data_IF_773520007428
#
_entry.id   IF_773520007428
#
_cell.length_a   1.000
_cell.length_b   1.000
_cell.length_c   1.000
_cell.angle_alpha   90.00
_cell.angle_beta   90.00
_cell.angle_gamma   90.00
#
_symmetry.space_group_name_H-M   'P 1'
#
loop_
_entity.id
_entity.type
_entity.pdbx_description
1 polymer ?
#
# COMPACT_ATOMS: atom_id res chain seq x y z
N UNK A 1 2.61 -21.79 33.12
CA UNK A 1 2.13 -20.26 33.48
C UNK A 1 1.08 -20.33 32.61
N UNK A 2 -0.39 -19.74 33.14
CA UNK A 2 -1.65 -19.88 32.80
C UNK A 2 -2.17 -18.71 31.94
N UNK A 3 -1.42 -18.47 30.77
CA UNK A 3 -1.52 -17.49 29.73
C UNK A 3 -3.19 -16.89 29.48
N UNK A 4 -3.90 -16.29 29.22
CA UNK A 4 -4.95 -15.54 29.15
C UNK A 4 -4.87 -14.76 28.02
N UNK A 5 -5.79 -14.86 27.09
CA UNK A 5 -5.91 -14.00 25.66
C UNK A 5 -7.24 -13.05 26.24
N UNK A 6 -6.82 -11.50 25.41
CA UNK A 6 -8.38 -11.19 26.11
C UNK A 6 -8.19 -9.52 25.08
N UNK A 7 -9.14 -9.33 24.29
CA UNK A 7 -9.47 -8.19 23.41
C UNK A 7 -9.62 -7.28 24.18
N UNK A 8 -8.64 -6.04 23.45
CA UNK A 8 -8.72 -4.76 24.00
C UNK A 8 -9.30 -3.71 23.38
N UNK A 9 -10.36 -3.14 23.86
CA UNK A 9 -10.73 -1.66 23.64
C UNK A 9 -10.14 -0.76 23.26
N UNK A 10 -9.29 -0.33 22.86
CA UNK A 10 -8.14 0.35 22.87
C UNK A 10 -8.94 2.25 22.42
N UNK A 11 -10.19 1.65 21.86
CA UNK A 11 -10.76 2.99 21.15
C UNK A 11 -11.96 3.33 21.87
N UNK A 12 -12.23 2.74 22.98
CA UNK A 12 -13.65 3.40 23.93
C UNK A 12 -13.25 2.53 25.20
N UNK A 13 -12.08 2.50 25.57
CA UNK A 13 -11.42 2.36 26.96
C UNK A 13 -10.14 2.68 27.09
N UNK A 14 -10.08 4.09 27.94
CA UNK A 14 -8.55 4.83 27.80
C UNK A 14 -7.65 3.62 28.89
N UNK A 15 -8.20 3.25 30.00
CA UNK A 15 -6.83 2.44 30.96
C UNK A 15 -6.44 1.26 29.67
N UNK A 16 -7.41 0.52 28.60
CA UNK A 16 -6.54 -0.60 27.64
C UNK A 16 -5.76 0.23 27.23
N UNK A 17 -6.37 1.26 26.56
CA UNK A 17 -5.33 2.09 25.25
C UNK A 17 -4.30 3.11 26.33
N UNK A 18 -3.91 3.16 27.25
CA UNK A 18 -2.73 3.47 28.30
C UNK A 18 -2.03 2.06 28.23
N UNK A 19 -2.76 1.09 28.84
CA UNK A 19 -1.91 -0.04 29.25
C UNK A 19 -0.86 -0.56 27.54
N UNK A 20 -2.02 -1.19 26.89
CA UNK A 20 -1.83 -1.17 25.08
C UNK A 20 -0.02 -0.19 24.81
N UNK A 21 -0.31 1.45 24.93
CA UNK A 21 0.54 2.05 24.58
C UNK A 21 1.79 2.12 24.80
N UNK A 22 1.76 1.98 26.47
CA UNK A 22 2.55 1.37 27.57
C UNK A 22 3.53 0.48 27.41
N UNK A 23 3.16 -0.44 27.01
CA UNK A 23 3.68 -1.78 26.37
C UNK A 23 4.63 -1.54 24.78
N UNK A 24 3.50 -1.20 24.21
CA UNK A 24 4.04 -0.75 22.75
C UNK A 24 5.81 0.00 23.12
N UNK A 25 5.40 0.76 23.75
CA UNK A 25 7.18 2.39 24.47
C UNK A 25 7.76 1.40 24.94
N UNK A 26 7.65 0.37 25.88
CA UNK A 26 8.75 -0.65 26.77
C UNK A 26 9.16 -1.60 25.57
N UNK A 27 8.59 -1.69 24.46
CA UNK A 27 9.19 -2.91 23.16
C UNK A 27 9.98 -1.54 21.94
N UNK A 28 10.08 -0.14 22.47
CA UNK A 28 10.53 0.74 21.89
C UNK A 28 9.79 0.72 20.34
N UNK A 29 8.29 0.36 19.95
CA UNK A 29 7.84 0.07 18.89
C UNK A 29 6.78 1.98 19.67
N UNK A 30 6.34 2.90 18.21
CA UNK A 30 5.39 3.63 18.42
C UNK A 30 4.21 3.19 17.97
N UNK A 31 2.77 4.01 18.61
CA UNK A 31 1.52 3.42 18.35
C UNK A 31 0.84 3.78 17.05
N UNK A 32 -0.21 3.38 16.41
CA UNK A 32 -0.19 3.19 14.92
C UNK A 32 -2.15 3.28 14.85
N UNK A 33 -2.43 4.46 14.68
CA UNK A 33 -4.08 5.12 14.57
C UNK A 33 -5.21 3.74 13.87
N UNK A 34 -4.17 2.87 13.05
CA UNK A 34 -4.84 2.41 11.88
C UNK A 34 -5.11 0.79 12.22
N UNK A 35 -5.30 0.35 13.19
CA UNK A 35 -6.02 -0.62 14.01
C UNK A 35 -7.35 -1.13 14.01
N UNK A 36 -7.90 -2.29 13.89
CA UNK A 36 -9.13 -2.49 13.75
C UNK A 36 -9.53 -3.53 14.98
N UNK A 37 -8.94 -4.60 15.48
CA UNK A 37 -8.46 -5.39 16.39
C UNK A 37 -7.40 -5.46 17.12
N UNK A 38 -7.46 -4.85 18.33
CA UNK A 38 -6.30 -5.57 19.36
C UNK A 38 -6.41 -6.55 20.14
N UNK A 39 -5.69 -7.15 20.73
CA UNK A 39 -5.42 -8.17 21.82
C UNK A 39 -4.52 -8.32 22.53
N UNK A 40 -4.93 -8.40 24.25
CA UNK A 40 -3.73 -8.47 25.24
C UNK A 40 -3.53 -9.96 26.18
N UNK A 41 -2.20 -10.25 25.84
CA UNK A 41 -2.12 -11.51 26.60
C UNK A 41 -1.53 -10.96 28.22
N UNK A 42 -2.26 -11.88 28.71
CA UNK A 42 -1.97 -11.49 30.49
C UNK A 42 -1.66 -12.89 31.04
N UNK A 43 -1.00 -12.39 31.90
CA UNK A 43 -0.09 -13.32 33.30
C UNK A 43 -0.95 -13.00 34.48
N UNK A 44 -1.91 -13.69 35.08
CA UNK A 44 -2.63 -12.88 35.64
C UNK A 44 -3.34 -11.71 35.43
N UNK A 45 -3.50 -10.49 36.40
CA UNK A 45 -3.62 -9.17 35.66
C UNK A 45 -2.45 -8.37 34.99
N UNK A 46 -1.27 -9.58 34.51
CA UNK A 46 -0.14 -8.29 34.01
C UNK A 46 -0.22 -8.43 32.73
N UNK A 47 -0.31 -7.55 31.92
CA UNK A 47 -0.42 -7.78 30.50
C UNK A 47 1.24 -7.79 30.00
N UNK A 48 1.37 -8.85 29.80
CA UNK A 48 2.49 -9.72 29.02
C UNK A 48 3.28 -9.16 27.35
N UNK A 49 2.04 -9.19 26.89
CA UNK A 49 1.98 -9.02 25.38
C UNK A 49 0.62 -8.54 25.01
N UNK A 50 1.03 -7.75 23.74
CA UNK A 50 -0.33 -7.32 22.94
C UNK A 50 0.59 -7.47 21.31
N UNK A 51 -0.78 -7.08 20.51
CA UNK A 51 -0.84 -6.98 18.89
C UNK A 51 -2.13 -6.86 18.26
N UNK A 52 -1.81 -6.49 17.10
CA UNK A 52 -3.15 -5.64 16.52
C UNK A 52 -3.34 -6.57 15.18
N UNK A 53 -4.14 -6.31 14.29
CA UNK A 53 -5.04 -6.08 13.31
C UNK A 53 -5.44 -5.25 12.73
N UNK A 54 -5.21 -5.16 11.55
CA UNK A 54 -5.61 -3.85 10.87
C UNK A 54 -6.06 -4.51 9.02
N UNK A 55 -7.30 -4.82 8.53
CA UNK A 55 -7.55 -5.80 7.92
C UNK A 55 -6.48 -7.26 8.17
N UNK A 56 -5.96 -7.63 7.07
CA UNK A 56 -4.80 -8.49 6.89
C UNK A 56 -3.44 -8.23 6.98
N UNK A 57 -3.51 -7.25 7.82
CA UNK A 57 -1.82 -6.80 8.19
C UNK A 57 -1.96 -6.85 9.84
N UNK A 58 -0.94 -7.58 10.32
CA UNK A 58 -0.51 -7.70 11.94
C UNK A 58 0.48 -6.51 12.10
N UNK A 59 -0.40 -6.18 12.91
CA UNK A 59 0.35 -4.40 13.65
C UNK A 59 1.03 -4.66 15.13
N UNK A 60 1.28 -3.68 15.40
CA UNK A 60 1.87 -2.86 16.74
C UNK A 60 2.27 -4.51 18.01
N UNK A 61 2.78 -5.56 17.49
CA UNK A 61 3.18 -6.70 17.89
C UNK A 61 4.33 -6.21 19.02
N UNK A 62 4.29 -6.31 20.35
CA UNK A 62 5.14 -6.51 21.19
C UNK A 62 4.62 -7.34 22.49
N UNK A 63 6.10 -7.74 22.91
CA UNK A 63 6.11 -8.88 24.24
C UNK A 63 7.29 -8.07 25.31
N UNK A 64 6.42 -8.23 26.64
CA UNK A 64 7.77 -7.87 27.32
C UNK A 64 9.12 -8.52 27.72
N UNK A 65 10.15 -7.95 27.57
CA UNK A 65 11.13 -8.65 27.90
C UNK A 65 11.30 -9.51 28.85
N UNK A 66 10.47 -9.54 30.12
CA UNK A 66 10.27 -10.31 30.80
C UNK A 66 9.53 -11.66 30.48
N UNK A 67 9.65 -12.15 29.25
CA UNK A 67 8.67 -12.99 28.59
C UNK A 67 8.91 -13.24 27.25
N UNK A 68 9.85 -13.11 26.92
CA UNK A 68 10.29 -13.08 25.55
C UNK A 68 11.12 -14.55 25.41
N UNK A 69 10.70 -15.76 25.59
CA UNK A 69 10.15 -17.08 25.27
C UNK A 69 9.13 -17.14 23.98
N UNK A 70 9.11 -18.18 23.34
CA UNK A 70 8.48 -18.48 21.73
C UNK A 70 6.92 -18.36 22.05
N UNK A 71 6.60 -19.26 23.09
CA UNK A 71 5.69 -19.32 24.17
C UNK A 71 4.34 -17.94 23.78
N UNK A 72 4.68 -17.14 24.17
CA UNK A 72 3.24 -15.90 24.25
C UNK A 72 3.25 -15.45 23.10
N UNK A 73 4.97 -15.38 22.68
CA UNK A 73 4.86 -14.90 20.74
C UNK A 73 4.08 -15.72 19.91
N UNK A 74 4.27 -17.07 19.82
CA UNK A 74 3.58 -18.00 19.29
C UNK A 74 1.71 -17.59 19.35
N UNK A 75 1.22 -17.76 20.98
CA UNK A 75 -0.07 -17.98 21.09
C UNK A 75 -0.54 -16.32 20.78
N UNK A 76 0.30 -15.32 20.69
CA UNK A 76 -0.48 -14.35 20.49
C UNK A 76 -0.66 -13.93 18.96
N UNK A 77 0.49 -14.40 17.79
CA UNK A 77 0.31 -14.66 16.41
C UNK A 77 -0.59 -15.37 15.81
N UNK A 78 -0.62 -16.63 16.55
CA UNK A 78 -1.53 -17.58 16.21
C UNK A 78 -3.01 -17.43 16.45
N UNK A 79 -3.40 -16.32 17.84
CA UNK A 79 -4.54 -15.88 17.49
C UNK A 79 -5.04 -14.56 16.72
N UNK A 80 -4.43 -13.52 16.61
CA UNK A 80 -3.89 -12.80 15.42
C UNK A 80 -4.21 -13.35 14.18
N UNK A 81 -3.67 -14.53 13.72
CA UNK A 81 -4.09 -14.91 12.38
C UNK A 81 -5.17 -15.89 12.26
N UNK A 82 -6.20 -16.57 13.40
CA UNK A 82 -7.34 -16.67 13.70
C UNK A 82 -8.41 -15.72 13.31
N UNK A 83 -7.85 -14.43 13.62
CA UNK A 83 -9.06 -13.22 13.85
C UNK A 83 -9.10 -13.17 12.40
N UNK A 84 -7.55 -12.96 11.30
CA UNK A 84 -7.71 -12.69 9.98
C UNK A 84 -8.65 -13.40 8.73
N UNK A 85 -8.15 -15.08 9.71
CA UNK A 85 -8.95 -15.78 8.80
C UNK A 85 -10.30 -16.09 8.98
N UNK A 86 -10.50 -15.67 10.18
CA UNK A 86 -12.34 -15.72 10.21
C UNK A 86 -12.76 -14.56 9.66
N UNK A 87 -11.83 -13.34 9.82
CA UNK A 87 -12.64 -12.53 9.10
C UNK A 87 -12.80 -12.35 7.41
N UNK A 88 -12.37 -13.51 6.97
CA UNK A 88 -12.33 -13.95 5.44
C UNK A 88 -11.51 -13.72 4.61
N UNK A 89 -9.90 -12.96 4.97
CA UNK A 89 -8.86 -12.64 4.48
C UNK A 89 -7.76 -14.00 4.14
N UNK A 90 -8.17 -14.56 2.83
CA UNK A 90 -7.12 -15.37 2.80
C UNK A 90 -5.48 -15.52 3.36
N UNK A 91 -4.97 -14.41 3.03
CA UNK A 91 -3.56 -13.94 3.35
C UNK A 91 -3.78 -13.32 4.54
N UNK A 92 -2.53 -13.42 5.16
CA UNK A 92 -1.55 -12.78 6.52
C UNK A 92 -0.55 -12.05 6.27
N UNK A 93 -0.53 -10.66 6.63
CA UNK A 93 1.04 -10.16 6.50
C UNK A 93 1.64 -9.53 7.94
N UNK A 94 2.66 -9.26 7.59
CA UNK A 94 3.70 -8.95 8.91
C UNK A 94 4.51 -7.81 8.40
N UNK A 95 4.82 -6.47 8.80
CA UNK A 95 6.57 -5.65 8.22
C UNK A 95 6.90 -6.26 9.32
N UNK A 96 8.04 -6.26 9.91
CA UNK A 96 8.85 -5.93 10.98
C UNK A 96 10.41 -6.13 10.62
N UNK A 97 10.96 -5.78 11.63
CA UNK A 97 12.64 -5.56 11.73
C UNK A 97 12.69 -6.90 11.39
N UNK A 98 14.27 -6.82 11.21
CA UNK A 98 15.22 -8.29 10.47
C UNK A 98 15.24 -8.80 12.07
N UNK A 99 15.87 -8.68 13.04
CA UNK A 99 15.75 -9.17 14.23
C UNK A 99 14.43 -10.25 14.89
N UNK A 100 13.45 -9.76 14.39
CA UNK A 100 12.25 -10.42 14.93
C UNK A 100 11.50 -11.52 13.27
N UNK A 101 12.01 -11.35 12.54
CA UNK A 101 11.53 -12.49 11.48
C UNK A 101 11.65 -14.13 11.63
N UNK A 102 13.11 -14.52 12.79
CA UNK A 102 12.75 -15.81 13.06
C UNK A 102 11.18 -16.33 13.53
N UNK A 103 10.85 -15.48 14.13
CA UNK A 103 9.66 -15.71 14.82
C UNK A 103 8.27 -16.34 14.22
N UNK A 104 8.35 -15.18 13.05
CA UNK A 104 7.40 -15.72 12.25
C UNK A 104 7.76 -16.79 10.84
N UNK A 105 9.17 -17.56 10.53
CA UNK A 105 9.28 -18.16 9.54
C UNK A 105 8.92 -19.58 10.25
N UNK A 106 9.16 -19.46 11.71
CA UNK A 106 8.62 -20.76 12.20
C UNK A 106 7.24 -20.96 12.48
N UNK A 107 6.28 -19.60 12.15
CA UNK A 107 4.75 -19.94 11.97
C UNK A 107 4.70 -20.11 10.73
N UNK A 108 5.72 -20.41 9.71
CA UNK A 108 5.06 -20.05 8.32
C UNK A 108 4.62 -19.31 7.71
N UNK A 109 5.33 -17.88 8.09
CA UNK A 109 5.16 -17.22 7.28
C UNK A 109 6.69 -16.87 6.38
N UNK A 110 6.61 -16.41 4.99
CA UNK A 110 7.87 -16.52 4.14
C UNK A 110 8.05 -15.21 3.78
N UNK A 111 9.23 -14.36 3.78
CA UNK A 111 10.02 -13.54 3.46
C UNK A 111 9.43 -12.63 1.58
N UNK A 112 9.13 -12.05 1.66
CA UNK A 112 8.83 -11.52 0.21
C UNK A 112 9.95 -10.31 -0.35
N UNK A 113 10.16 -9.52 0.72
CA UNK A 113 11.54 -8.87 0.29
C UNK A 113 11.74 -8.05 1.11
N UNK A 114 12.73 -7.20 1.51
CA UNK A 114 13.49 -6.69 2.74
C UNK A 114 14.15 -5.55 2.30
N UNK A 115 14.41 -4.29 3.16
CA UNK A 115 15.26 -3.39 2.93
C UNK A 115 15.99 -3.02 4.00
N UNK A 116 17.39 -3.87 3.62
CA UNK A 116 18.59 -3.42 4.37
C UNK A 116 18.39 -4.29 5.99
N UNK A 117 18.61 -3.65 6.82
CA UNK A 117 18.52 -3.97 8.20
C UNK A 117 17.38 -2.97 8.76
N UNK A 118 16.58 -2.29 8.16
CA UNK A 118 15.23 -1.61 7.93
C UNK A 118 13.95 -2.18 8.77
N UNK A 119 13.50 -2.69 7.89
CA UNK A 119 12.23 -3.53 6.98
C UNK A 119 12.34 -4.77 6.79
N UNK A 120 11.33 -6.04 6.54
CA UNK A 120 11.15 -7.23 5.88
C UNK A 120 9.45 -7.30 6.24
N UNK A 121 9.26 -7.46 4.73
CA UNK A 121 8.33 -8.28 4.32
C UNK A 121 7.61 -9.19 4.03
N UNK A 122 6.95 -9.87 4.93
CA UNK A 122 6.25 -11.29 5.10
C UNK A 122 5.14 -11.66 5.04
N UNK A 123 4.47 -12.33 4.48
CA UNK A 123 3.21 -13.15 4.02
C UNK A 123 3.33 -14.68 4.45
N UNK A 124 1.79 -14.70 5.07
CA UNK A 124 1.32 -16.25 4.87
C UNK A 124 0.40 -16.28 4.33
N UNK A 125 0.41 -17.14 3.39
CA UNK A 125 -0.91 -17.68 2.40
C UNK A 125 -1.03 -19.11 2.12
N UNK A 126 -2.00 -19.76 1.51
CA UNK A 126 -1.83 -20.97 0.59
C UNK A 126 -1.11 -20.64 -0.72
N UNK A 127 -1.41 -20.24 -1.25
CA UNK A 127 -0.81 -19.42 -2.82
C UNK A 127 -0.15 -18.74 -2.53
N UNK A 128 -0.26 -17.55 -1.62
CA UNK A 128 0.48 -16.04 -1.62
C UNK A 128 0.90 -15.10 -3.08
N UNK A 129 2.51 -15.05 -2.80
CA UNK A 129 2.88 -13.83 -3.56
C UNK A 129 3.32 -14.66 -4.90
N UNK A 130 3.70 -15.76 -4.49
CA UNK A 130 4.07 -16.46 -6.08
C UNK A 130 3.27 -17.05 -6.75
N UNK A 131 1.96 -17.16 -6.29
CA UNK A 131 0.59 -17.38 -7.38
C UNK A 131 0.19 -15.91 -7.86
N UNK A 132 0.80 -15.00 -7.12
CA UNK A 132 0.20 -13.86 -7.67
C UNK A 132 1.14 -13.30 -9.04
N UNK A 133 2.31 -13.38 -9.05
CA UNK A 133 3.42 -13.43 -10.18
C UNK A 133 3.27 -14.39 -11.41
N UNK A 134 3.00 -15.89 -11.23
CA UNK A 134 2.47 -16.82 -11.51
C UNK A 134 1.14 -15.82 -12.67
N UNK A 135 0.32 -15.28 -12.25
CA UNK A 135 -0.95 -15.05 -12.43
C UNK A 135 -0.41 -13.49 -13.50
N UNK A 136 0.29 -13.12 -13.30
CA UNK A 136 1.08 -12.12 -13.95
C UNK A 136 1.81 -12.69 -15.19
N UNK A 137 2.61 -13.20 -14.66
CA UNK A 137 3.39 -14.01 -16.10
C UNK A 137 2.71 -14.56 -16.97
N UNK A 138 1.58 -15.18 -16.39
CA UNK A 138 0.29 -15.53 -17.94
C UNK A 138 -0.05 -14.23 -18.65
N UNK A 139 0.32 -13.38 -18.19
CA UNK A 139 -0.24 -12.30 -19.31
C UNK A 139 1.20 -11.51 -19.84
N UNK A 140 2.73 -12.37 -19.48
CA UNK A 140 3.68 -11.86 -20.43
C UNK A 140 3.58 -12.02 -21.98
N UNK A 141 3.62 -11.08 -22.60
CA UNK A 141 3.62 -11.12 -23.95
C UNK A 141 4.81 -10.79 -24.88
N UNK A 142 5.40 -10.98 -25.41
CA UNK A 142 6.73 -10.75 -26.60
C UNK A 142 6.75 -9.42 -27.35
N UNK A 143 7.93 -8.76 -26.68
CA UNK A 143 8.39 -7.77 -27.26
C UNK A 143 9.60 -7.16 -26.65
N UNK A 144 10.27 -6.37 -27.52
CA UNK A 144 11.29 -5.85 -27.05
C UNK A 144 11.44 -4.31 -25.93
N UNK A 145 10.39 -3.68 -26.28
CA UNK A 145 10.40 -2.69 -25.30
C UNK A 145 9.26 -2.82 -24.27
N UNK A 146 9.53 -3.85 -23.03
CA UNK A 146 8.09 -3.78 -22.26
C UNK A 146 8.51 -2.53 -20.74
N UNK A 147 7.04 -2.42 -20.61
CA UNK A 147 7.10 -0.98 -20.26
C UNK A 147 6.06 -1.17 -18.83
N UNK A 148 6.63 -0.50 -17.28
CA UNK A 148 5.70 -0.52 -16.22
C UNK A 148 5.30 0.81 -15.80
N UNK A 149 4.14 1.03 -15.69
CA UNK A 149 3.45 2.06 -14.54
C UNK A 149 2.63 1.31 -13.34
N UNK A 150 3.27 2.28 -12.30
CA UNK A 150 1.97 1.79 -11.11
C UNK A 150 1.66 3.08 -10.45
N UNK A 151 0.25 3.12 -10.43
CA UNK A 151 -0.47 4.35 -10.02
C UNK A 151 -2.02 4.33 -9.14
N UNK A 152 -2.31 5.08 -8.28
CA UNK A 152 -3.41 5.45 -6.95
C UNK A 152 -4.37 5.98 -8.17
N UNK A 153 -4.21 6.64 -9.26
CA UNK A 153 -5.24 6.83 -10.06
C UNK A 153 -6.67 7.67 -9.00
N UNK A 154 -6.58 8.22 -8.12
CA UNK A 154 -7.93 8.31 -7.07
C UNK A 154 -8.05 9.75 -7.36
N UNK A 155 -9.12 10.39 -8.01
CA UNK A 155 -9.36 9.68 -9.65
C UNK A 155 -8.31 9.45 -10.26
N UNK A 156 -9.16 9.07 -11.60
CA UNK A 156 -8.40 9.08 -12.61
C UNK A 156 -8.50 10.48 -13.26
N UNK A 157 -7.33 10.68 -13.88
CA UNK A 157 -7.39 12.85 -14.02
C UNK A 157 -6.30 12.20 -15.80
N UNK A 158 -5.98 13.64 -16.49
CA UNK A 158 -5.66 13.96 -17.85
C UNK A 158 -4.16 13.61 -17.84
N UNK A 159 -3.23 13.79 -16.24
CA UNK A 159 -2.11 13.77 -16.17
C UNK A 159 -1.94 12.01 -15.85
N UNK A 160 -2.47 11.09 -15.29
CA UNK A 160 -2.60 9.94 -15.62
C UNK A 160 -2.53 9.63 -17.10
N UNK A 161 -3.80 9.87 -17.40
CA UNK A 161 -4.08 9.32 -19.30
C UNK A 161 -2.52 9.69 -19.85
N UNK A 162 -2.18 11.28 -19.71
CA UNK A 162 -0.89 11.39 -20.74
C UNK A 162 0.38 10.89 -19.81
N UNK A 163 0.27 10.36 -18.90
CA UNK A 163 1.59 9.61 -18.47
C UNK A 163 1.37 8.03 -18.99
N UNK A 164 0.17 7.39 -19.11
CA UNK A 164 0.32 5.96 -19.85
C UNK A 164 0.14 5.76 -21.18
N UNK A 165 -0.42 7.35 -22.37
CA UNK A 165 -0.08 7.53 -23.63
C UNK A 165 1.29 8.06 -23.71
N UNK A 166 1.90 8.70 -23.21
CA UNK A 166 3.12 8.89 -23.54
C UNK A 166 4.45 7.43 -23.13
N UNK A 167 3.87 7.00 -21.97
CA UNK A 167 4.78 5.56 -22.41
C UNK A 167 4.70 4.23 -23.39
N UNK A 168 2.66 3.85 -23.34
CA UNK A 168 2.49 3.44 -24.61
C UNK A 168 3.59 3.82 -25.59
N UNK A 169 3.25 4.85 -26.14
CA UNK A 169 3.75 5.17 -27.21
C UNK A 169 5.59 5.06 -27.61
N UNK A 170 6.13 4.99 -26.53
CA UNK A 170 7.79 4.59 -26.27
C UNK A 170 7.26 2.83 -26.23
N UNK A 171 6.49 1.80 -25.99
CA UNK A 171 6.72 0.93 -25.64
C UNK A 171 6.00 -0.37 -26.01
N UNK A 172 6.48 -1.48 -26.81
CA UNK A 172 5.96 -2.34 -27.37
C UNK A 172 4.62 -2.63 -26.50
N UNK A 173 4.64 -3.22 -25.54
CA UNK A 173 3.98 -3.41 -24.58
C UNK A 173 3.98 -2.65 -23.01
N UNK A 174 2.69 -2.09 -22.76
CA UNK A 174 2.70 -1.12 -21.24
C UNK A 174 1.81 -2.10 -20.20
N UNK A 175 2.25 -2.61 -19.22
CA UNK A 175 1.35 -2.65 -18.03
C UNK A 175 1.58 -1.50 -16.85
N UNK A 176 0.12 -1.56 -16.87
CA UNK A 176 -0.18 -0.46 -15.94
C UNK A 176 -1.11 -1.01 -14.30
N UNK A 177 -0.71 -0.51 -13.27
CA UNK A 177 -0.79 -1.31 -12.07
C UNK A 177 -1.82 -0.42 -11.18
N UNK A 178 -2.78 -0.62 -11.19
CA UNK A 178 -3.81 0.00 -10.40
C UNK A 178 -3.88 -0.38 -8.99
N UNK A 179 -3.60 0.80 -8.08
CA UNK A 179 -3.48 0.30 -6.46
C UNK A 179 -4.48 -0.21 -6.26
N UNK A 180 -4.53 -1.39 -5.09
CA UNK A 180 -5.74 -2.15 -4.93
C UNK A 180 -6.27 -1.87 -3.26
N UNK A 181 -5.80 -1.15 -2.74
CA UNK A 181 -6.10 -0.52 -1.90
C UNK A 181 -7.53 0.30 -1.52
N UNK A 182 -8.48 0.28 -0.92
CA UNK A 182 -9.61 1.07 -0.41
C UNK A 182 -9.32 1.78 0.70
N UNK A 183 -8.29 2.58 0.86
CA UNK A 183 -8.29 3.76 1.76
C UNK A 183 -8.57 4.92 0.79
N UNK A 184 -9.02 4.79 -0.07
CA UNK A 184 -8.76 6.57 -0.90
C UNK A 184 -10.38 6.46 -1.22
N UNK A 185 -10.34 7.92 -1.76
CA UNK A 185 -11.81 8.37 -1.33
C UNK A 185 -12.92 7.79 -2.82
N UNK A 186 -11.65 7.32 -3.82
CA UNK A 186 -12.42 6.12 -5.19
C UNK A 186 -11.77 5.21 -4.63
N UNK A 187 -13.08 4.30 -4.80
CA UNK A 187 -12.95 2.93 -4.63
C UNK A 187 -11.84 2.36 -5.62
N UNK A 188 -11.07 0.84 -5.03
CA UNK A 188 -10.32 0.51 -6.21
C UNK A 188 -11.09 0.22 -7.45
N UNK A 189 -12.03 -1.02 -6.87
CA UNK A 189 -12.85 -1.03 -8.47
C UNK A 189 -13.45 -0.12 -9.42
N UNK A 190 -13.64 1.23 -8.92
CA UNK A 190 -13.80 2.75 -9.47
C UNK A 190 -12.73 3.13 -10.17
N UNK A 191 -11.28 2.78 -9.29
CA UNK A 191 -10.05 3.84 -10.36
C UNK A 191 -9.93 3.08 -11.81
N UNK A 192 -9.69 1.35 -11.19
CA UNK A 192 -9.64 0.58 -12.38
C UNK A 192 -10.29 0.73 -13.18
N UNK A 193 -11.63 0.75 -13.59
CA UNK A 193 -12.43 1.01 -14.22
C UNK A 193 -12.24 2.03 -14.98
N UNK A 194 -12.24 3.16 -14.27
CA UNK A 194 -12.05 4.68 -15.01
C UNK A 194 -10.52 4.33 -16.12
N UNK A 195 -9.28 3.86 -15.57
CA UNK A 195 -8.30 3.35 -16.02
C UNK A 195 -8.65 3.00 -17.36
N UNK A 196 -9.12 1.83 -16.85
CA UNK A 196 -9.21 0.83 -18.30
C UNK A 196 -10.26 1.65 -19.47
N UNK A 197 -10.99 2.11 -18.99
CA UNK A 197 -12.30 2.85 -20.00
C UNK A 197 -11.11 3.95 -20.59
N UNK A 198 -10.54 4.79 -19.71
CA UNK A 198 -9.61 6.25 -20.14
C UNK A 198 -8.61 6.05 -20.71
N UNK A 199 -7.49 4.83 -20.98
CA UNK A 199 -6.90 3.79 -22.03
C UNK A 199 -7.55 3.07 -23.00
N UNK A 200 -8.79 2.83 -23.47
CA UNK A 200 -8.94 1.67 -24.20
C UNK A 200 -9.03 1.93 -25.59
N UNK A 201 -8.31 3.05 -26.00
CA UNK A 201 -7.85 3.23 -27.18
C UNK A 201 -6.15 3.00 -27.55
N UNK A 202 -5.69 2.06 -26.59
CA UNK A 202 -4.24 2.25 -26.38
C UNK A 202 -4.50 0.55 -26.44
N UNK A 203 -4.55 -0.01 -27.94
CA UNK A 203 -3.92 -1.39 -27.79
C UNK A 203 -3.14 -2.85 -27.12
N UNK A 204 -1.85 -1.86 -26.92
CA UNK A 204 -0.66 -1.93 -26.33
C UNK A 204 -0.79 -1.93 -24.77
N UNK A 205 -1.68 -1.69 -24.19
CA UNK A 205 -2.08 -1.10 -22.60
C UNK A 205 -2.68 -2.62 -21.76
N UNK A 206 -2.31 -2.74 -20.97
CA UNK A 206 -3.11 -4.31 -20.04
C UNK A 206 -2.89 -3.49 -18.23
N UNK A 207 -3.91 -3.48 -18.25
CA UNK A 207 -4.41 -3.08 -16.64
C UNK A 207 -4.61 -4.80 -15.45
N UNK A 208 -3.52 -4.11 -14.65
CA UNK A 208 -3.52 -5.01 -13.46
C UNK A 208 -3.47 -4.36 -12.09
N UNK A 209 -4.13 -5.90 -10.96
CA UNK A 209 -4.35 -4.81 -10.04
C UNK A 209 -2.90 -5.25 -9.06
N UNK A 210 -2.59 -4.07 -8.23
CA UNK A 210 -1.27 -4.98 -7.40
C UNK A 210 -1.60 -5.38 -6.49
N UNK A 211 -2.58 -5.78 -6.10
CA UNK A 211 -3.17 -6.63 -4.36
C UNK A 211 -2.46 -5.96 -3.32
N UNK A 212 -2.30 -6.67 -2.45
CA UNK A 212 -1.17 -5.78 -1.23
C UNK A 212 -0.12 -5.88 -1.59
N UNK A 213 0.67 -6.12 -2.38
CA UNK A 213 2.02 -6.51 -2.90
C UNK A 213 2.44 -4.47 -3.34
N UNK A 214 1.83 -4.09 -3.35
CA UNK A 214 2.25 -2.58 -3.27
C UNK A 214 1.26 -1.78 -2.69
N UNK A 215 1.53 -0.83 -1.78
CA UNK A 215 0.17 -0.03 -1.28
C UNK A 215 0.64 1.08 -1.28
N UNK A 216 -0.36 2.20 -0.60
CA UNK A 216 -0.04 3.83 -0.39
C UNK A 216 0.51 3.54 0.51
N UNK A 217 1.26 5.11 1.01
CA UNK A 217 2.06 5.76 1.93
C UNK A 217 0.92 5.58 3.49
N UNK A 218 -0.71 5.80 3.14
CA UNK A 218 -1.70 5.36 3.76
C UNK A 218 -1.59 4.68 4.84
N UNK A 219 -1.01 3.31 4.17
CA UNK A 219 -1.16 2.17 4.81
C UNK A 219 -0.46 1.27 5.13
N UNK A 220 0.81 1.91 4.94
CA UNK A 220 2.30 1.58 4.74
C UNK A 220 2.53 1.52 6.18
N UNK A 221 3.18 0.32 7.06
CA UNK A 221 2.83 0.28 8.68
C UNK A 221 4.32 0.85 8.58
N UNK A 222 4.72 1.58 9.72
CA UNK A 222 6.21 2.52 9.64
C UNK A 222 6.22 2.36 11.34
N UNK A 223 5.12 2.19 12.42
CA UNK A 223 5.61 2.01 13.47
C UNK A 223 6.83 1.50 14.31
N UNK A 224 7.26 0.67 13.80
CA UNK A 224 8.28 0.06 13.92
C UNK A 224 9.70 0.74 13.61
N UNK A 225 9.65 1.61 12.47
CA UNK A 225 10.68 1.67 12.34
C UNK A 225 11.63 2.64 13.20
N UNK A 226 12.94 2.85 13.49
CA UNK A 226 13.62 3.65 13.60
C UNK A 226 13.23 5.53 13.81
N UNK A 227 12.99 6.31 14.54
CA UNK A 227 12.84 7.74 14.64
C UNK A 227 13.73 9.05 13.58
N UNK A 228 14.93 7.68 13.34
CA UNK A 228 16.07 8.93 12.67
C UNK A 228 15.97 7.82 10.90
N UNK A 229 14.89 7.29 10.96
CA UNK A 229 14.93 6.36 9.82
C UNK A 229 13.74 7.39 8.36
N UNK A 230 14.06 7.91 7.17
CA UNK A 230 12.59 8.40 6.50
C UNK A 230 12.59 7.34 5.77
N UNK A 231 10.77 7.20 6.89
CA UNK A 231 9.44 6.16 6.39
C UNK A 231 9.02 6.30 4.51
N UNK A 232 9.31 7.31 4.22
CA UNK A 232 9.14 7.89 2.71
C UNK A 232 10.09 6.90 1.99
N UNK A 233 11.69 6.83 1.99
CA UNK A 233 12.67 6.61 1.43
C UNK A 233 12.48 4.71 1.70
N UNK A 234 12.61 4.47 3.01
CA UNK A 234 12.31 2.69 3.32
C UNK A 234 10.82 2.63 2.10
N UNK A 235 9.86 3.19 2.78
CA UNK A 235 8.62 2.35 1.46
C UNK A 235 9.17 2.49 0.33
N UNK A 236 9.71 3.56 -0.61
CA UNK A 236 9.85 3.53 -1.60
C UNK A 236 10.68 2.55 -2.20
N UNK A 237 12.00 2.41 -1.67
CA UNK A 237 13.06 1.07 -1.41
C UNK A 237 12.50 -0.23 -1.57
N UNK A 238 11.80 -0.37 -0.50
CA UNK A 238 10.70 -1.46 -0.81
C UNK A 238 10.26 -1.84 -1.78
N UNK A 239 8.88 -0.84 -2.37
CA UNK A 239 8.48 -1.02 -3.55
C UNK A 239 8.86 -0.92 -5.05
N UNK A 240 9.90 -0.25 -5.07
CA UNK A 240 11.00 -0.33 -5.99
C UNK A 240 11.62 -1.89 -5.92
N UNK A 241 12.18 -2.65 -4.71
CA UNK A 241 12.71 -4.03 -4.70
C UNK A 241 11.61 -5.21 -5.38
N UNK A 242 10.44 -4.66 -4.80
CA UNK A 242 9.26 -5.97 -5.21
C UNK A 242 8.92 -5.71 -6.63
N UNK A 243 8.99 -4.51 -7.10
CA UNK A 243 8.97 -4.11 -8.31
C UNK A 243 9.75 -4.17 -9.46
N UNK A 244 10.97 -4.66 -9.24
CA UNK A 244 12.65 -4.84 -9.58
C UNK A 244 12.57 -6.32 -9.50
N UNK A 245 12.64 -6.95 -8.68
CA UNK A 245 12.99 -8.20 -8.63
C UNK A 245 11.93 -9.31 -8.56
N UNK A 246 10.50 -9.08 -8.79
CA UNK A 246 9.69 -9.97 -8.85
C UNK A 246 8.49 -9.37 -9.83
N UNK A 247 7.85 -8.27 -9.85
CA UNK A 247 6.86 -7.78 -11.28
C UNK A 247 7.38 -7.68 -12.06
N UNK A 248 8.66 -7.34 -12.47
CA UNK A 248 9.63 -6.99 -13.38
C UNK A 248 9.68 -8.07 -14.22
N UNK A 249 10.41 -9.03 -13.43
CA UNK A 249 10.93 -10.19 -13.83
C UNK A 249 9.74 -10.84 -14.78
N UNK A 250 8.35 -11.58 -13.65
CA UNK A 250 7.68 -12.04 -14.18
C UNK A 250 7.16 -11.55 -15.42
N UNK A 251 6.89 -10.49 -15.36
CA UNK A 251 6.55 -9.78 -17.28
C UNK A 251 7.43 -9.58 -17.75
N UNK A 252 8.82 -9.90 -17.72
CA UNK A 252 9.58 -9.04 -18.32
C UNK A 252 9.89 -7.53 -19.05
N UNK A 253 9.39 -6.77 -17.89
CA UNK A 253 9.30 -5.68 -17.89
C UNK A 253 10.74 -5.13 -17.99
N UNK A 254 11.53 -4.25 -18.67
CA UNK A 254 13.04 -3.69 -18.79
C UNK A 254 12.46 -1.99 -18.63
N UNK A 255 11.73 -1.25 -18.27
CA UNK A 255 11.53 0.27 -18.17
C UNK A 255 10.18 0.84 -17.21
N UNK A 256 10.28 1.36 -16.21
CA UNK A 256 9.38 1.99 -15.22
C UNK A 256 9.70 3.28 -15.59
N UNK A 257 7.94 3.56 -15.97
CA UNK A 257 7.55 5.05 -16.04
C UNK A 257 7.18 5.50 -15.08
N UNK A 258 7.35 7.09 -14.66
CA UNK A 258 7.00 7.83 -13.72
C UNK A 258 6.83 8.99 -14.13
N UNK A 259 6.01 9.86 -13.46
CA UNK A 259 5.94 11.42 -13.32
C UNK A 259 6.84 12.22 -12.70
N UNK A 260 7.46 13.13 -13.16
CA UNK A 260 7.61 14.43 -12.16
C UNK A 260 6.94 14.59 -10.83
N UNK A 261 7.95 15.47 -9.64
CA UNK A 261 6.96 16.19 -8.73
C UNK A 261 7.45 16.84 -8.22
N UNK A 262 8.40 18.01 -8.52
CA UNK A 262 9.20 18.83 -8.11
C UNK A 262 8.31 19.51 -7.01
N UNK A 263 7.59 19.73 -6.72
CA UNK A 263 6.99 20.48 -5.53
C UNK A 263 6.53 19.50 -4.24
N UNK A 264 6.94 17.79 -4.67
CA UNK A 264 6.39 17.24 -2.77
C UNK A 264 8.16 16.32 -3.12
N UNK A 265 8.59 17.28 -1.48
CA UNK A 265 9.57 16.37 -1.47
C UNK A 265 9.16 15.22 -1.19
N UNK A 266 8.49 14.74 -0.79
CA UNK A 266 8.03 13.14 -0.68
C UNK A 266 8.52 12.36 -1.71
N UNK A 267 7.54 12.94 -3.05
CA UNK A 267 8.21 12.07 -4.11
C UNK A 267 9.47 12.14 -5.12
N UNK A 268 10.00 13.19 -4.49
CA UNK A 268 11.41 12.83 -4.70
C UNK A 268 12.33 12.02 -4.35
N UNK A 269 12.37 12.00 -2.98
CA UNK A 269 12.27 10.94 -2.16
C UNK A 269 12.22 9.30 -3.11
N UNK A 270 11.05 9.02 -3.58
CA UNK A 270 10.66 7.97 -3.55
C UNK A 270 10.89 7.87 -5.28
N UNK A 271 11.52 9.25 -5.97
CA UNK A 271 11.94 8.79 -7.58
C UNK A 271 13.63 8.65 -7.28
N UNK A 272 14.62 9.08 -6.08
CA UNK A 272 15.27 8.89 -5.93
C UNK A 272 15.72 7.48 -5.54
N UNK A 273 14.78 7.06 -4.39
CA UNK A 273 15.38 5.48 -4.22
C UNK A 273 14.71 4.89 -5.22
N UNK A 274 14.11 4.87 -6.10
CA UNK A 274 13.68 4.05 -7.02
C UNK A 274 15.01 3.96 -7.93
N UNK A 275 15.49 5.35 -8.53
CA UNK A 275 16.68 5.10 -8.85
C UNK A 275 17.88 4.38 -8.53
N UNK A 276 18.17 4.45 -7.26
CA UNK A 276 19.06 3.57 -7.13
C UNK A 276 18.74 2.47 -6.80
N UNK A 277 17.60 2.04 -6.62
CA UNK A 277 17.49 0.82 -6.38
C UNK A 277 17.31 -0.31 -7.53
N UNK A 278 17.03 0.60 -8.52
CA UNK A 278 16.92 0.06 -10.20
C UNK A 278 18.38 -0.31 -10.82
N UNK A 279 19.04 0.83 -10.58
CA UNK A 279 20.83 1.06 -11.33
C UNK A 279 20.58 0.70 -12.90
N UNK A 280 21.56 -0.25 -13.21
CA UNK A 280 21.86 -0.85 -14.86
C UNK A 280 20.14 -1.78 -14.86
N UNK A 281 19.62 -2.39 -14.00
CA UNK A 281 18.92 -3.76 -14.36
C UNK A 281 17.43 -3.08 -14.73
N UNK A 282 17.32 -2.02 -14.62
CA UNK A 282 15.76 -1.89 -15.05
C UNK A 282 16.13 -0.35 -15.47
N UNK A 283 15.10 0.40 -16.24
CA UNK A 283 15.39 1.48 -16.63
C UNK A 283 14.36 2.52 -16.44
N UNK A 284 14.75 3.98 -15.11
CA UNK A 284 13.79 4.30 -14.70
C UNK A 284 13.55 5.66 -15.51
N UNK A 285 12.25 5.82 -16.41
CA UNK A 285 11.66 7.15 -16.44
C UNK A 285 11.02 7.82 -16.31
N UNK A 286 11.31 9.07 -15.84
CA UNK A 286 10.60 10.79 -15.42
C UNK A 286 9.99 11.33 -16.58
N UNK A 287 8.89 10.95 -16.39
CA UNK A 287 7.95 12.42 -17.44
C UNK A 287 7.87 13.61 -16.74
N UNK A 288 7.81 14.59 -17.49
CA UNK A 288 7.26 15.63 -16.85
C UNK A 288 5.73 16.09 -16.99
N UNK A 289 5.28 16.66 -16.03
CA UNK A 289 3.76 16.51 -15.40
C UNK A 289 2.93 17.56 -16.94
N UNK A 290 1.88 16.95 -16.88
CA UNK A 290 0.80 17.53 -17.61
C UNK A 290 0.05 18.78 -16.89
N UNK A 291 0.45 19.86 -17.49
CA UNK A 291 -0.30 21.52 -17.17
C UNK A 291 -1.53 21.73 -17.63
N UNK A 292 -2.22 22.24 -17.07
CA UNK A 292 -3.98 22.41 -17.56
C UNK A 292 -3.93 24.16 -16.82
N UNK A 293 -3.70 25.29 -17.49
CA UNK A 293 -4.19 26.81 -17.25
C UNK A 293 -3.04 27.02 -16.55
N UNK A 294 -1.69 26.75 -16.75
CA UNK A 294 -0.12 26.62 -16.07
C UNK A 294 -0.02 25.94 -14.48
N UNK A 295 -1.03 25.27 -14.09
CA UNK A 295 -0.91 24.54 -12.87
C UNK A 295 -1.07 22.60 -13.56
N UNK A 296 -0.34 22.11 -12.74
CA UNK A 296 0.08 20.91 -12.84
C UNK A 296 -1.57 20.16 -12.86
N UNK A 297 -1.93 19.30 -13.18
CA UNK A 297 -2.91 18.27 -13.53
C UNK A 297 -2.68 17.45 -12.06
N UNK A 298 -3.64 17.35 -10.90
CA UNK A 298 -3.54 15.93 -10.20
C UNK A 298 -4.29 15.81 -9.51
N UNK A 299 -4.59 14.60 -9.26
CA UNK A 299 -5.83 13.84 -8.26
C UNK A 299 -6.63 14.96 -7.07
N UNK A 300 -5.30 15.31 -6.37
CA UNK A 300 -5.85 16.13 -5.18
C UNK A 300 -6.13 17.58 -5.40
N UNK A 301 -5.95 17.94 -6.69
CA UNK A 301 -6.04 19.11 -7.45
C UNK A 301 -7.79 19.06 -7.58
N UNK A 302 -7.92 17.75 -8.18
CA UNK A 302 -9.61 17.52 -8.28
C UNK A 302 -10.87 17.03 -7.41
N UNK A 303 -9.93 16.30 -6.25
CA UNK A 303 -10.80 15.87 -5.10
C UNK A 303 -10.58 17.11 -4.38
N UNK A 304 -10.26 18.43 -4.61
CA UNK A 304 -10.36 19.97 -3.72
C UNK A 304 -11.21 20.80 -4.56
N UNK A 305 -11.07 20.24 -5.89
CA UNK A 305 -12.43 21.07 -6.70
C UNK A 305 -14.04 20.74 -6.22
N UNK A 306 -13.63 18.82 -6.32
CA UNK A 306 -15.08 18.32 -5.84
C UNK A 306 -15.13 18.91 -4.96
N UNK A 307 -14.38 19.17 -3.35
CA UNK A 307 -15.42 19.83 -2.15
C UNK A 307 -15.59 21.24 -2.12
N UNK A 308 -15.15 21.75 -3.29
CA UNK A 308 -15.54 23.11 -3.40
C UNK A 308 -16.90 23.46 -4.45
N UNK A 309 -17.25 22.42 -4.95
CA UNK A 309 -18.84 22.51 -5.65
C UNK A 309 -18.22 23.14 -7.32
N UNK A 310 -16.89 22.87 -7.29
CA UNK A 310 -15.82 23.58 -8.88
C UNK A 310 -15.90 21.98 -9.93
N UNK A 311 -17.28 22.27 -10.39
CA UNK A 311 -17.52 20.60 -11.15
C UNK A 311 -17.21 21.45 -12.38
N UNK A 312 -17.30 22.60 -13.23
CA UNK A 312 -16.55 22.86 -14.45
C UNK A 312 -15.89 23.22 -14.56
N UNK A 313 -14.84 23.30 -13.59
CA UNK A 313 -13.33 23.20 -13.79
C UNK A 313 -12.64 21.87 -14.26
N UNK A 314 -13.37 20.84 -13.85
CA UNK A 314 -12.91 19.30 -13.72
C UNK A 314 -12.59 19.00 -15.46
N UNK A 315 -13.62 19.74 -16.30
CA UNK A 315 -13.54 19.12 -17.90
C UNK A 315 -12.01 19.62 -18.19
N UNK A 316 -11.12 20.29 -17.90
CA UNK A 316 -9.78 20.42 -18.11
C UNK A 316 -9.09 19.45 -17.10
N UNK A 317 -9.34 18.86 -16.43
CA UNK A 317 -8.54 18.31 -14.92
C UNK A 317 -8.17 16.30 -15.66
N UNK A 318 -10.03 15.91 -15.90
CA UNK A 318 -10.10 14.89 -16.12
C UNK A 318 -10.53 14.05 -17.65
N UNK A 319 -10.45 12.61 -17.75
CA UNK A 319 -11.26 12.35 -19.25
C UNK A 319 -12.51 12.23 -18.69
N UNK A 320 -12.98 11.91 -20.20
CA UNK A 320 -14.39 12.04 -20.23
C UNK A 320 -14.70 11.04 -19.20
N UNK A 321 -14.50 9.86 -19.72
CA UNK A 321 -14.80 8.69 -18.36
C UNK A 321 -14.78 9.01 -16.94
N UNK A 322 -14.39 9.82 -16.79
CA UNK A 322 -13.91 10.42 -15.56
C UNK A 322 -14.84 11.22 -14.89
N UNK A 323 -15.41 12.52 -16.33
CA UNK A 323 -15.87 13.32 -15.62
C UNK A 323 -17.69 13.28 -15.96
N UNK A 324 -17.74 12.05 -17.18
CA UNK A 324 -19.23 11.49 -16.98
C UNK A 324 -19.51 10.73 -15.69
N UNK A 325 -18.25 9.82 -15.11
CA UNK A 325 -18.48 9.47 -13.50
C UNK A 325 -18.64 10.29 -12.77
N UNK A 326 -17.95 11.06 -12.34
CA UNK A 326 -18.47 11.81 -11.14
C UNK A 326 -20.09 12.56 -11.29
N UNK A 327 -20.37 12.86 -12.43
CA UNK A 327 -22.34 13.32 -12.77
C UNK A 327 -22.63 11.89 -12.76
N UNK A 328 -22.36 10.80 -12.31
CA UNK A 328 -23.31 9.79 -11.98
C UNK A 328 -23.61 9.54 -10.58
N UNK A 329 -24.90 8.72 -10.43
CA UNK A 329 -25.07 8.33 -8.98
C UNK A 329 -24.10 7.92 -7.73
N UNK A 330 -23.15 7.47 -8.43
CA UNK A 330 -21.95 6.60 -7.86
C UNK A 330 -21.38 7.73 -7.58
N UNK A 331 -20.94 8.72 -8.15
CA UNK A 331 -19.79 9.52 -8.50
C UNK A 331 -20.58 11.22 -7.20
N UNK A 332 -21.66 11.11 -7.15
CA UNK A 332 -22.65 11.77 -5.75
C UNK A 332 -22.43 11.76 -4.80
N UNK A 333 -22.56 10.39 -4.63
CA UNK A 333 -21.79 9.58 -3.47
C UNK A 333 -20.61 9.83 -2.56
N UNK A 334 -19.96 9.47 -3.78
CA UNK A 334 -18.44 9.64 -3.65
C UNK A 334 -18.14 11.60 -3.09
N UNK A 335 -18.85 12.13 -3.67
CA UNK A 335 -18.36 13.98 -3.51
C UNK A 335 -19.36 13.91 -2.41
N UNK A 336 -20.70 13.17 -1.79
CA UNK A 336 -20.87 13.36 -0.73
C UNK A 336 -20.22 13.30 0.65
N UNK A 337 -19.47 12.07 0.79
CA UNK A 337 -18.64 11.68 1.78
C UNK A 337 -17.57 12.10 1.47
N UNK A 338 -16.78 12.76 0.77
CA UNK A 338 -15.64 13.38 0.61
C UNK A 338 -16.06 14.87 1.72
N UNK A 339 -17.37 15.83 1.23
CA UNK A 339 -17.82 16.92 1.89
C UNK A 339 -18.05 16.78 3.46
N UNK A 340 -18.70 15.66 3.80
CA UNK A 340 -18.70 15.21 4.79
C UNK A 340 -17.41 15.13 5.86
N UNK A 341 -16.51 14.06 5.08
CA UNK A 341 -14.85 14.01 6.09
C UNK A 341 -14.31 15.05 6.49
N UNK A 342 -14.94 16.08 5.57
CA UNK A 342 -13.82 17.97 5.96
C UNK A 342 -15.16 18.27 6.76
N UNK A 343 -16.02 18.36 7.31
CA UNK A 343 -16.84 18.57 8.11
C UNK A 343 -16.54 17.82 9.92
N UNK A 344 -16.16 17.15 9.96
CA UNK A 344 -15.53 16.01 10.97
C UNK A 344 -14.42 16.09 11.27
#
# INVERSE_FOLDING_TARGET
MNYTIQRMWIASSRSQREAWENLLHQASIRTEELVEYTVGIYDGEKLVATGSRYKNVLKCIAVCKDYTGGEVVSLLISHLMTEIFDAGFERCYVYTKPQSVQSFLYMGFEEIERVEDDLVFLEKAVWGFQSFLNELAKKKEEGEKISGIVMNANPFTLGHQYLIETASAKSDLLHVFVLSEDVSLFPAKVRKRLVEEGTRHLPNVRIHDTGDYMVSAKTFPSYFLKEDKDTTEVQATLDAKIFKNHIAKALGITTRFVGEEPLSFATNIYNESMKKVFGEDLQLVILPRKEYDSEVISASRVRKYLAEDRLEELKGLVPECTYRFLHSEEGEVIIRTLKESLKS
#
